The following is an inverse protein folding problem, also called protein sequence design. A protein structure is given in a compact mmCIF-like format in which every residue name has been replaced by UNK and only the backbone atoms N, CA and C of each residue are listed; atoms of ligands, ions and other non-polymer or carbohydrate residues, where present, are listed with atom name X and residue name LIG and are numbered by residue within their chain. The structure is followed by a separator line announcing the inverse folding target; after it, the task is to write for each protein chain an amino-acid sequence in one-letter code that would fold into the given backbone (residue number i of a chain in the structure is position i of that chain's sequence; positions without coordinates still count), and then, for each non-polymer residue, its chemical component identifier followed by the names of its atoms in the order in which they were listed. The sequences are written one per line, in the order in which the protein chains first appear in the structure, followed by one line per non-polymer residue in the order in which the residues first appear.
data_IF_728411723495
#
_entry.id   IF_728411723495
#
_cell.length_a   1.000
_cell.length_b   1.000
_cell.length_c   1.000
_cell.angle_alpha   90.00
_cell.angle_beta   90.00
_cell.angle_gamma   90.00
#
_symmetry.space_group_name_H-M   'P 1'
#
loop_
_entity.id
_entity.type
_entity.pdbx_description
1 polymer ?
#
# COMPACT_ATOMS: atom_id res chain seq x y z
N UNK A 1 10.48 -1.67 -7.60
CA UNK A 1 11.93 -0.67 -7.44
C UNK A 1 10.96 0.40 -6.48
N UNK A 2 11.02 0.64 -5.48
CA UNK A 2 10.68 2.29 -5.07
C UNK A 2 11.76 3.24 -4.64
N UNK A 3 11.04 4.57 -3.75
CA UNK A 3 11.75 5.57 -3.71
C UNK A 3 12.47 5.17 -1.95
N UNK A 4 12.28 6.48 -1.19
CA UNK A 4 12.64 6.68 0.23
C UNK A 4 11.89 5.54 0.84
N UNK A 5 11.81 4.77 1.54
CA UNK A 5 10.96 3.90 2.22
C UNK A 5 10.53 4.61 3.93
N UNK A 6 11.02 5.33 3.90
CA UNK A 6 10.74 6.34 5.13
C UNK A 6 10.25 7.30 5.44
N UNK A 7 9.67 7.50 4.17
CA UNK A 7 8.60 9.00 3.70
C UNK A 7 7.11 8.22 4.10
N UNK A 8 6.82 8.76 5.00
CA UNK A 8 5.54 8.99 5.33
C UNK A 8 4.29 9.53 4.88
N UNK A 9 3.33 9.05 4.64
CA UNK A 9 1.92 10.02 3.94
C UNK A 9 0.93 9.25 4.88
N UNK A 10 0.15 10.39 4.57
CA UNK A 10 -1.56 9.78 4.96
C UNK A 10 -2.07 8.95 4.25
N UNK A 11 -2.66 7.77 4.48
CA UNK A 11 -3.21 6.79 3.24
C UNK A 11 -4.31 6.71 3.84
N UNK A 12 -5.66 7.51 2.40
CA UNK A 12 -7.09 7.31 2.57
C UNK A 12 -7.32 5.79 1.91
N UNK A 13 -8.39 5.87 2.41
CA UNK A 13 -9.24 4.89 1.28
C UNK A 13 -10.17 5.63 0.49
N UNK A 14 -10.19 4.84 -1.08
CA UNK A 14 -10.70 6.00 -1.97
C UNK A 14 -12.41 6.06 -2.23
N UNK A 15 -12.96 5.31 -1.18
CA UNK A 15 -14.04 5.23 -1.01
C UNK A 15 -14.69 6.42 -0.02
N UNK A 16 -13.76 6.63 1.07
CA UNK A 16 -13.57 7.45 1.84
C UNK A 16 -13.91 8.73 1.53
N UNK A 17 -12.94 9.12 0.31
CA UNK A 17 -12.30 10.06 -0.15
C UNK A 17 -13.66 10.97 -1.46
N UNK A 18 -13.88 9.76 -2.01
CA UNK A 18 -15.17 9.55 -2.97
C UNK A 18 -16.83 10.31 -1.74
N UNK A 19 -17.17 9.71 -0.98
CA UNK A 19 -18.16 10.06 0.53
C UNK A 19 -17.46 11.14 0.25
N UNK A 20 -16.95 11.80 0.75
CA UNK A 20 -16.15 13.13 1.38
C UNK A 20 -16.56 13.78 -0.03
N UNK A 21 -16.11 13.69 -0.98
CA UNK A 21 -16.20 14.70 -2.08
C UNK A 21 -18.11 14.71 -2.50
N UNK A 22 -18.77 13.59 -2.15
CA UNK A 22 -20.33 14.13 -2.21
C UNK A 22 -21.09 14.63 -1.40
N UNK A 23 -20.21 14.38 -0.11
CA UNK A 23 -21.08 15.64 1.10
C UNK A 23 -20.65 16.86 0.93
N UNK A 24 -19.17 17.40 0.16
CA UNK A 24 -18.79 18.72 0.02
C UNK A 24 -20.00 19.20 -1.04
N UNK A 25 -19.92 18.70 -1.78
CA UNK A 25 -21.23 19.14 -3.23
C UNK A 25 -22.46 19.43 -2.47
N UNK A 26 -22.88 18.88 -1.67
CA UNK A 26 -24.15 18.56 -0.59
C UNK A 26 -24.33 19.96 0.46
N UNK A 27 -23.18 20.79 0.35
CA UNK A 27 -23.68 22.18 1.73
C UNK A 27 -24.14 22.91 0.55
N UNK A 28 -24.87 23.54 1.61
CA UNK A 28 -25.31 25.11 1.14
C UNK A 28 -24.26 26.37 0.77
N UNK A 29 -23.30 26.08 1.36
CA UNK A 29 -22.05 27.35 1.30
C UNK A 29 -21.00 26.55 1.07
N UNK A 30 -20.51 27.22 -0.34
CA UNK A 30 -19.28 26.47 -1.04
C UNK A 30 -18.01 26.97 0.20
N UNK A 31 -17.43 26.03 0.21
CA UNK A 31 -16.05 26.08 1.48
C UNK A 31 -14.94 24.99 0.77
N UNK A 32 -13.78 25.33 2.10
CA UNK A 32 -12.67 24.02 1.27
C UNK A 32 -12.90 23.20 2.31
N UNK A 33 -12.14 22.03 2.57
CA UNK A 33 -11.93 20.51 3.30
C UNK A 33 -10.93 19.82 3.01
N UNK A 34 -9.71 19.97 4.24
CA UNK A 34 -8.97 18.99 4.08
C UNK A 34 -9.85 17.81 4.36
N UNK A 35 -9.29 16.40 3.49
CA UNK A 35 -10.15 15.40 3.84
C UNK A 35 -8.86 14.46 3.82
N UNK A 36 -8.53 13.56 4.90
CA UNK A 36 -7.24 13.30 5.35
C UNK A 36 -7.68 12.05 6.45
N UNK A 37 -7.07 10.72 6.87
CA UNK A 37 -7.40 9.97 7.76
C UNK A 37 -6.91 10.88 9.47
N UNK A 38 -5.88 11.45 9.17
CA UNK A 38 -5.06 12.19 10.15
C UNK A 38 -4.04 10.95 11.14
N UNK A 39 -3.53 10.01 9.99
CA UNK A 39 -2.41 9.53 10.60
C UNK A 39 -1.25 9.04 9.18
N UNK A 40 -0.27 8.95 9.63
CA UNK A 40 0.54 8.42 8.95
C UNK A 40 1.03 7.58 8.95
N UNK A 41 1.52 6.55 8.00
CA UNK A 41 2.07 5.38 7.71
C UNK A 41 3.23 5.35 6.72
N UNK A 42 4.48 5.06 7.05
CA UNK A 42 5.40 4.87 6.11
C UNK A 42 5.35 4.20 4.84
N UNK A 43 6.19 3.61 3.96
CA UNK A 43 6.22 3.26 3.13
C UNK A 43 6.61 1.50 3.10
N UNK A 44 7.58 1.61 4.15
CA UNK A 44 8.22 0.49 4.50
C UNK A 44 7.30 -0.17 5.65
N UNK A 45 6.39 0.47 6.41
CA UNK A 45 5.13 -0.35 6.84
C UNK A 45 4.30 -0.85 6.05
N UNK A 46 3.76 -0.09 4.42
CA UNK A 46 2.99 -0.37 3.78
C UNK A 46 3.81 -1.56 3.50
N UNK A 47 4.68 -1.90 3.27
CA UNK A 47 5.11 -3.28 2.60
C UNK A 47 5.68 -4.18 3.61
N UNK A 48 5.59 -4.17 4.73
CA UNK A 48 5.66 -5.28 5.77
C UNK A 48 3.75 -5.46 5.83
N UNK A 49 3.31 -4.69 6.18
CA UNK A 49 1.42 -5.10 5.99
C UNK A 49 1.62 -5.93 4.67
N UNK A 50 1.48 -5.39 3.05
CA UNK A 50 1.05 -5.93 2.11
C UNK A 50 1.90 -7.57 1.89
N UNK A 51 3.10 -7.77 2.22
CA UNK A 51 3.75 -9.07 2.49
C UNK A 51 3.39 -10.12 3.72
N UNK A 52 3.15 -9.72 4.76
CA UNK A 52 2.34 -9.98 5.57
C UNK A 52 0.75 -10.97 5.13
N UNK A 53 0.69 -10.16 4.74
CA UNK A 53 -1.17 -10.74 4.19
C UNK A 53 -0.66 -11.76 3.38
N UNK A 54 0.29 -11.45 2.46
CA UNK A 54 0.46 -12.85 1.75
C UNK A 54 1.25 -13.88 2.36
N UNK A 55 1.38 -13.90 4.00
CA UNK A 55 2.26 -15.10 4.23
C UNK A 55 3.92 -15.01 4.25
N UNK A 56 4.62 -13.63 3.66
CA UNK A 56 5.82 -13.75 3.35
C UNK A 56 6.30 -12.45 4.54
N UNK A 57 7.41 -12.49 5.13
CA UNK A 57 8.29 -11.00 5.83
C UNK A 57 9.17 -10.98 5.27
N UNK A 58 9.55 -10.24 5.08
CA UNK A 58 10.84 -9.08 4.67
C UNK A 58 11.33 -8.26 5.85
N UNK A 59 12.81 -8.46 4.99
CA UNK A 59 13.75 -7.99 6.25
C UNK A 59 14.91 -7.05 5.27
N UNK A 60 14.93 -5.81 6.17
CA UNK A 60 15.65 -4.69 5.47
C UNK A 60 16.77 -4.91 5.76
N UNK A 61 18.18 -4.07 4.48
CA UNK A 61 19.16 -3.95 4.61
C UNK A 61 19.89 -3.17 3.66
N UNK A 62 20.92 -2.18 4.68
CA UNK A 62 21.40 -1.03 4.18
C UNK A 62 20.70 0.07 4.23
N UNK A 63 20.80 1.10 3.76
CA UNK A 63 20.29 2.53 4.11
C UNK A 63 20.15 3.29 2.61
N UNK A 64 18.98 4.21 2.77
CA UNK A 64 18.79 5.26 1.60
C UNK A 64 18.93 4.31 -0.02
N UNK A 65 19.89 4.82 -0.67
CA UNK A 65 19.70 4.18 -1.84
C UNK A 65 20.22 2.59 -2.21
N UNK A 66 21.04 2.16 -1.20
CA UNK A 66 21.08 0.68 -1.32
C UNK A 66 20.65 -0.05 -0.34
N UNK A 67 19.51 0.38 0.17
CA UNK A 67 18.37 -0.45 0.51
C UNK A 67 17.60 -1.48 -0.01
N UNK A 68 17.60 -2.76 0.74
CA UNK A 68 16.80 -3.70 -0.01
C UNK A 68 16.02 -4.62 0.58
N UNK A 69 14.84 -5.17 -0.14
CA UNK A 69 14.09 -6.14 1.09
C UNK A 69 13.88 -7.45 0.90
N UNK A 70 14.69 -8.06 1.68
CA UNK A 70 14.81 -9.43 1.36
C UNK A 70 13.83 -10.24 1.71
N UNK A 71 13.30 -11.37 1.31
CA UNK A 71 12.74 -12.42 2.13
C UNK A 71 13.39 -13.50 3.44
N UNK A 72 12.93 -12.94 4.76
CA UNK A 72 13.45 -13.49 5.88
C UNK A 72 12.61 -14.89 6.18
N UNK A 73 11.68 -15.20 5.84
CA UNK A 73 10.40 -16.21 6.44
C UNK A 73 9.20 -15.76 5.41
N UNK A 74 8.69 -17.52 5.33
CA UNK A 74 7.52 -17.21 4.58
C UNK A 74 7.00 -18.49 4.87
N UNK A 75 5.44 -18.53 4.47
CA UNK A 75 4.32 -19.43 5.79
C UNK A 75 3.70 -20.15 3.86
N UNK A 76 4.27 -20.82 3.77
CA UNK A 76 4.25 -21.80 2.86
C UNK A 76 2.70 -22.48 2.53
N UNK A 77 2.23 -22.87 3.59
CA UNK A 77 0.33 -22.73 3.80
C UNK A 77 -0.03 -21.73 3.21
N UNK A 78 -0.07 -20.65 3.64
CA UNK A 78 -0.42 -19.63 3.72
C UNK A 78 -0.50 -19.25 1.93
N UNK A 79 0.36 -19.43 1.32
CA UNK A 79 0.97 -19.08 -0.15
C UNK A 79 -0.17 -20.29 -0.89
N UNK A 80 0.27 -21.53 -0.14
CA UNK A 80 -1.20 -22.26 -0.82
C UNK A 80 -2.39 -22.05 -0.87
N UNK A 81 -3.33 -21.90 0.29
CA UNK A 81 -3.96 -20.85 0.73
C UNK A 81 -4.69 -19.65 -0.18
N UNK A 82 -3.69 -19.12 -0.65
CA UNK A 82 -3.97 -17.63 -1.82
C UNK A 82 -3.61 -18.32 -3.05
N UNK A 83 -3.64 -19.54 -3.30
CA UNK A 83 -3.33 -20.06 -4.82
C UNK A 83 -2.27 -19.61 -5.36
N UNK A 84 -1.40 -19.36 -4.73
CA UNK A 84 0.39 -19.11 -5.25
C UNK A 84 1.09 -20.26 -5.02
N UNK A 85 0.30 -21.32 -5.78
CA UNK A 85 1.51 -21.84 -6.12
C UNK A 85 2.88 -22.07 -7.12
N UNK A 86 3.83 -22.93 -7.21
CA UNK A 86 4.88 -22.94 -8.15
C UNK A 86 5.71 -21.71 -7.96
N UNK A 87 5.47 -21.47 -6.85
CA UNK A 87 6.20 -19.90 -6.77
C UNK A 87 7.89 -20.93 -6.53
N UNK A 88 8.97 -19.98 -6.46
CA UNK A 88 10.16 -20.76 -6.36
C UNK A 88 10.69 -19.72 -5.31
N UNK A 89 10.13 -18.75 -4.13
CA UNK A 89 10.33 -18.47 -3.23
C UNK A 89 11.38 -18.48 -2.44
N UNK A 90 12.21 -17.92 -2.14
CA UNK A 90 13.68 -18.39 -1.25
C UNK A 90 13.62 -17.93 0.17
N UNK A 91 14.24 -18.08 0.99
CA UNK A 91 14.69 -16.98 1.93
C UNK A 91 16.21 -16.23 1.45
N UNK A 92 16.39 -15.49 1.38
CA UNK A 92 17.02 -14.73 1.01
C UNK A 92 16.95 -13.84 -0.33
N UNK A 93 16.01 -14.43 -1.02
CA UNK A 93 15.30 -13.70 -2.40
C UNK A 93 15.14 -12.06 -2.15
N UNK A 94 15.75 -11.10 -3.16
CA UNK A 94 15.43 -9.84 -2.81
C UNK A 94 14.08 -9.63 -3.70
N UNK A 95 13.06 -8.73 -3.15
CA UNK A 95 12.40 -8.80 -3.39
C UNK A 95 11.65 -7.25 -3.75
N UNK A 96 12.37 -6.29 -2.90
CA UNK A 96 12.24 -4.63 -2.82
C UNK A 96 13.84 -4.46 -3.28
N UNK A 97 13.49 -3.20 -3.96
CA UNK A 97 14.87 -2.50 -4.05
C UNK A 97 14.73 -1.20 -4.49
N UNK A 98 15.68 -0.19 -3.65
CA UNK A 98 15.42 1.65 -3.50
C UNK A 98 16.37 1.74 -5.06
N UNK A 99 15.23 2.62 -5.66
CA UNK A 99 15.69 2.76 -7.28
C UNK A 99 15.82 4.60 -7.09
N UNK A 100 17.50 4.91 -7.28
CA UNK A 100 17.56 6.10 -7.14
C UNK A 100 16.81 7.37 -7.91
N UNK A 101 16.41 6.41 -9.34
CA UNK A 101 15.74 7.36 -10.13
C UNK A 101 14.27 7.92 -9.01
N UNK A 102 13.81 6.90 -8.30
CA UNK A 102 12.78 7.69 -7.56
C UNK A 102 13.06 7.96 -5.66
N UNK A 103 14.14 8.12 -5.46
CA UNK A 103 15.02 8.88 -4.40
C UNK A 103 15.04 10.20 -4.69
N UNK A 104 14.11 10.91 -3.95
CA UNK A 104 13.96 12.24 -3.67
C UNK A 104 14.99 12.80 -2.50
N UNK A 105 16.28 13.41 -3.04
CA UNK A 105 16.89 14.08 -1.60
C UNK A 105 16.25 15.26 -0.96
N UNK A 106 15.16 15.83 -1.53
CA UNK A 106 14.59 16.72 -0.63
C UNK A 106 13.01 16.43 -0.58
N UNK A 107 13.26 14.92 0.00
CA UNK A 107 11.49 14.58 0.03
C UNK A 107 11.10 15.35 1.18
N UNK A 108 9.93 15.83 1.74
CA UNK A 108 9.14 15.85 2.72
C UNK A 108 8.70 14.69 4.16
N UNK A 109 9.89 14.72 4.81
CA UNK A 109 9.95 13.08 5.28
C UNK A 109 8.39 12.96 5.96
N UNK A 110 7.59 13.97 6.87
CA UNK A 110 5.91 13.69 7.27
C UNK A 110 5.15 15.05 6.65
N UNK A 111 4.12 14.00 5.91
CA UNK A 111 2.65 14.70 5.64
C UNK A 111 1.69 14.20 6.29
N UNK A 112 1.16 14.88 7.00
CA UNK A 112 -0.35 14.81 7.54
C UNK A 112 -1.54 15.86 7.37
N UNK A 113 -2.60 15.30 7.31
CA UNK A 113 -3.51 15.92 6.92
C UNK A 113 -4.66 16.16 8.47
N UNK A 114 -5.13 17.46 8.88
CA UNK A 114 -6.00 17.60 9.63
C UNK A 114 -7.70 17.81 9.33
N UNK A 115 -8.29 16.65 9.67
CA UNK A 115 -9.64 16.26 9.14
C UNK A 115 -10.86 17.25 9.80
N UNK A 116 -10.03 17.74 10.81
CA UNK A 116 -11.03 18.22 11.86
C UNK A 116 -12.43 19.05 11.37
N UNK A 117 -12.13 20.00 10.24
CA UNK A 117 -13.28 20.75 9.86
C UNK A 117 -14.17 19.99 8.64
N UNK A 118 -13.34 19.29 8.76
CA UNK A 118 -14.76 18.13 7.69
C UNK A 118 -15.27 16.89 8.70
N UNK A 119 -14.71 16.73 9.57
CA UNK A 119 -15.26 16.47 10.97
C UNK A 119 -16.55 16.72 11.49
N UNK A 120 -16.29 17.89 11.97
CA UNK A 120 -17.15 19.60 12.50
C UNK A 120 -18.28 19.79 11.39
N UNK A 121 -18.39 19.77 10.51
CA UNK A 121 -19.01 20.64 9.38
C UNK A 121 -19.59 19.52 8.69
N UNK A 122 -18.97 18.65 8.11
CA UNK A 122 -19.14 17.37 6.98
C UNK A 122 -20.50 16.05 7.70
N UNK A 123 -19.48 16.28 9.38
CA UNK A 123 -19.79 14.79 9.98
C UNK A 123 -18.98 13.78 9.35
N UNK A 124 -17.97 13.85 8.56
CA UNK A 124 -17.15 13.03 7.52
C UNK A 124 -16.12 12.57 8.39
N UNK A 125 -15.58 11.12 8.68
CA UNK A 125 -14.44 10.45 8.75
C UNK A 125 -14.41 9.08 8.40
N UNK A 126 -13.31 8.94 8.25
CA UNK A 126 -12.57 7.92 7.35
C UNK A 126 -13.13 6.65 8.36
N UNK A 127 -13.44 5.52 7.38
CA UNK A 127 -14.21 4.44 7.74
C UNK A 127 -13.41 3.10 7.45
N UNK A 128 -12.32 3.55 6.90
CA UNK A 128 -11.33 2.30 6.73
C UNK A 128 -9.86 2.63 7.28
N UNK A 129 -9.74 1.82 7.78
CA UNK A 129 -8.18 1.62 8.19
C UNK A 129 -6.90 1.62 7.88
N UNK A 130 -5.98 1.91 7.69
CA UNK A 130 -4.55 1.85 6.86
C UNK A 130 -4.53 -0.07 6.55
N UNK A 131 -4.98 -0.89 7.81
CA UNK A 131 -4.67 -2.32 7.48
C UNK A 131 -5.82 -2.87 6.77
N UNK A 132 -7.11 -2.08 6.92
CA UNK A 132 -8.06 -2.98 5.68
C UNK A 132 -7.71 -2.10 4.37
N UNK A 133 -7.11 -0.75 4.25
CA UNK A 133 -6.75 -0.68 2.64
C UNK A 133 -5.92 -1.70 2.53
N UNK A 134 -4.70 -1.93 3.22
CA UNK A 134 -3.44 -2.52 2.75
C UNK A 134 -4.38 -4.27 2.15
N UNK A 135 -4.74 -4.91 3.00
CA UNK A 135 -5.67 -5.57 2.65
C UNK A 135 -6.34 -5.74 1.40
N UNK A 136 -7.08 -5.12 1.41
CA UNK A 136 -7.80 -5.02 -0.35
C UNK A 136 -7.14 -4.84 -0.92
N UNK A 137 -6.21 -4.04 -0.93
CA UNK A 137 -5.25 -3.71 -2.31
C UNK A 137 -4.71 -4.86 -2.08
N UNK A 138 -3.88 -5.39 -1.74
CA UNK A 138 -3.18 -6.52 -1.96
C UNK A 138 -3.80 -7.75 -2.57
N UNK A 139 -4.85 -7.86 -1.97
CA UNK A 139 -5.78 -9.19 -2.47
C UNK A 139 -6.73 -9.03 -3.80
N UNK A 140 -6.79 -7.95 -3.94
CA UNK A 140 -7.23 -7.13 -5.49
C UNK A 140 -6.35 -7.40 -6.36
N UNK A 141 -4.77 -7.24 -6.12
CA UNK A 141 -3.57 -7.30 -6.78
C UNK A 141 -3.45 -8.25 -7.16
N UNK A 142 -3.32 -9.36 -6.26
CA UNK A 142 -2.85 -10.70 -6.25
C UNK A 142 -3.95 -11.39 -7.28
N UNK A 143 -5.10 -11.12 -7.23
CA UNK A 143 -6.35 -11.75 -8.17
C UNK A 143 -5.58 -11.20 -9.66
N UNK A 144 -5.55 -10.07 -9.68
CA UNK A 144 -5.20 -9.64 -10.97
C UNK A 144 -4.04 -10.31 -11.34
N UNK A 145 -2.82 -10.31 -11.01
CA UNK A 145 -1.74 -10.58 -11.37
C UNK A 145 -2.17 -12.77 -11.56
N UNK A 146 -2.91 -13.20 -10.57
CA UNK A 146 -3.40 -14.66 -11.19
C UNK A 146 -3.69 -14.95 -12.38
N UNK A 147 -4.89 -13.83 -12.63
CA UNK A 147 -5.27 -14.01 -13.84
C UNK A 147 -4.61 -13.48 -15.17
N UNK A 148 -3.13 -12.76 -14.87
CA UNK A 148 -2.51 -12.27 -16.17
C UNK A 148 -1.97 -13.29 -16.12
N UNK A 149 -0.95 -13.81 -15.24
CA UNK A 149 -0.25 -15.26 -15.57
C UNK A 149 -1.20 -16.30 -16.06
N UNK A 150 -2.33 -16.56 -15.62
CA UNK A 150 -3.07 -17.84 -16.46
C UNK A 150 -3.13 -17.31 -17.91
N UNK A 151 -3.42 -15.83 -18.03
CA UNK A 151 -3.48 -15.67 -19.32
C UNK A 151 -2.02 -15.91 -20.23
N UNK A 152 -0.84 -15.62 -19.94
CA UNK A 152 0.48 -15.63 -20.57
C UNK A 152 0.63 -17.06 -20.68
N UNK A 153 0.18 -17.86 -20.06
CA UNK A 153 0.23 -19.35 -20.05
C UNK A 153 -0.09 -19.80 -21.08
N UNK A 154 -1.41 -19.32 -21.50
CA UNK A 154 -2.23 -19.93 -22.93
C UNK A 154 -2.03 -19.39 -23.82
N UNK A 155 -1.24 -18.08 -23.76
CA UNK A 155 -0.91 -17.45 -25.31
C UNK A 155 0.56 -18.22 -25.29
N UNK A 156 1.45 -18.64 -24.51
CA UNK A 156 2.38 -19.42 -24.96
C UNK A 156 2.52 -20.64 -25.49
N UNK A 157 0.96 -21.41 -24.70
CA UNK A 157 1.05 -22.88 -25.41
C UNK A 157 0.57 -22.84 -26.93
N UNK A 158 0.25 -21.90 -27.89
CA UNK A 158 -0.70 -21.90 -28.55
C UNK A 158 0.62 -21.23 -29.79
#
# INVERSE_FOLDING_TARGET
YLGNLNAKRDWGHARDYVEAMWMILQQEQPDDFVIATGENHSIREFIDKTFKELGVKIAFKGEGTEEVGIVESFDSQKLKDLGIEGTHIQTGDQLIEVDPSYFRPTEVDELIGDPSRAKKQLNWEPRYTFDELVREMTLSDLEKAKKENHMNHYEATR
#
